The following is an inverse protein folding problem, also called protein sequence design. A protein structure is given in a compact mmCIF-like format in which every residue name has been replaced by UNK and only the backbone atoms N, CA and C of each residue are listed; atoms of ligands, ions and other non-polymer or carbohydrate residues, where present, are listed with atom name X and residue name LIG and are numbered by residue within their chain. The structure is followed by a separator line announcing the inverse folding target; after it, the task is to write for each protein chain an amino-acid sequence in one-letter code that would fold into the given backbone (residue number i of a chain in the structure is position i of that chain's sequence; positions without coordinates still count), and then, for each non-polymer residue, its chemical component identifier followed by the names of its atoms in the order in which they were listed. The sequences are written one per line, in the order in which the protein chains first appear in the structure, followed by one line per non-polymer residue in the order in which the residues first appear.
data_IF_615619277074
#
_entry.id   IF_615619277074
#
_cell.length_a   1.000
_cell.length_b   1.000
_cell.length_c   1.000
_cell.angle_alpha   90.00
_cell.angle_beta   90.00
_cell.angle_gamma   90.00
#
_symmetry.space_group_name_H-M   'P 1'
#
loop_
_entity.id
_entity.type
_entity.pdbx_description
1 polymer ?
#
# COMPACT_ATOMS: atom_id res chain seq x y z
N UNK A 1 -18.41 4.01 12.06
CA UNK A 1 -17.24 5.19 12.42
C UNK A 1 -15.89 4.52 10.90
N UNK A 2 -15.10 5.65 10.07
CA UNK A 2 -15.10 5.16 9.27
C UNK A 2 -13.30 4.65 9.55
N UNK A 3 -12.63 3.87 9.14
CA UNK A 3 -11.58 3.35 9.11
C UNK A 3 -10.98 3.20 7.45
N UNK A 4 -9.33 3.66 7.71
CA UNK A 4 -8.58 3.80 6.60
C UNK A 4 -7.62 2.56 7.39
N UNK A 5 -6.99 1.52 6.33
CA UNK A 5 -6.14 0.68 6.19
C UNK A 5 -5.31 0.67 5.87
N UNK A 6 -4.31 0.91 6.14
CA UNK A 6 -2.63 0.60 5.01
C UNK A 6 -1.84 -0.79 5.49
N UNK A 7 -2.11 -1.72 4.71
CA UNK A 7 -1.43 -2.93 5.04
C UNK A 7 0.09 -3.69 4.13
N UNK A 8 0.77 -3.95 4.82
CA UNK A 8 2.14 -4.55 4.14
C UNK A 8 1.92 -5.78 3.87
N UNK A 9 1.88 -6.44 3.31
CA UNK A 9 1.68 -7.84 2.69
C UNK A 9 3.52 -8.31 1.68
N UNK A 10 4.21 -9.11 2.45
CA UNK A 10 5.22 -10.24 1.24
C UNK A 10 4.47 -10.71 0.76
N UNK A 11 4.91 -10.85 -0.14
CA UNK A 11 4.15 -11.55 -1.54
C UNK A 11 5.38 -12.47 -1.79
N UNK A 12 4.75 -13.93 -1.75
CA UNK A 12 5.27 -14.64 -2.28
C UNK A 12 5.46 -15.30 -3.35
N UNK A 13 6.65 -14.55 -4.21
CA UNK A 13 7.38 -15.43 -5.60
C UNK A 13 8.40 -16.01 -5.69
N UNK A 14 7.83 -17.37 -5.99
CA UNK A 14 9.14 -18.09 -6.12
C UNK A 14 9.97 -18.30 -7.34
N UNK A 15 9.85 -17.33 -8.11
CA UNK A 15 10.71 -17.24 -8.71
C UNK A 15 11.92 -16.34 -8.89
N UNK A 16 11.64 -15.18 -7.98
CA UNK A 16 12.11 -14.20 -6.94
C UNK A 16 12.91 -14.54 -5.63
N UNK A 17 12.59 -15.30 -5.13
CA UNK A 17 13.02 -15.67 -4.11
C UNK A 17 14.20 -16.73 -4.38
N UNK A 18 14.34 -17.67 -5.21
CA UNK A 18 15.32 -18.32 -6.00
C UNK A 18 16.52 -17.44 -6.25
N UNK A 19 16.44 -16.19 -6.33
CA UNK A 19 17.83 -15.38 -6.67
C UNK A 19 17.68 -14.27 -5.48
N UNK A 20 17.27 -14.91 -4.12
CA UNK A 20 17.50 -13.90 -3.35
C UNK A 20 16.67 -12.58 -2.76
N UNK A 21 16.12 -12.36 -3.55
CA UNK A 21 14.85 -11.43 -3.67
C UNK A 21 13.73 -11.20 -3.12
N UNK A 22 12.98 -10.43 -2.09
CA UNK A 22 11.88 -10.64 -1.90
C UNK A 22 10.77 -9.29 -2.53
N UNK A 23 9.57 -9.77 -2.28
CA UNK A 23 8.52 -8.43 -2.33
C UNK A 23 7.47 -7.88 -1.38
N UNK A 24 7.30 -6.70 -0.90
CA UNK A 24 6.38 -6.23 -0.56
C UNK A 24 5.61 -5.44 -1.15
N UNK A 25 4.40 -6.26 -1.17
CA UNK A 25 2.40 -5.46 -1.58
C UNK A 25 2.38 -4.67 -1.07
N UNK A 26 1.46 -3.71 -1.14
CA UNK A 26 1.14 -2.61 -0.13
C UNK A 26 -0.53 -2.05 -0.98
N UNK A 27 -0.94 -2.57 0.02
CA UNK A 27 -2.51 -2.09 -0.01
C UNK A 27 -2.94 -1.13 1.32
N UNK A 28 -3.86 -0.60 0.21
CA UNK A 28 -4.83 0.63 0.76
C UNK A 28 -6.81 0.34 0.76
N UNK A 29 -7.34 0.34 1.88
CA UNK A 29 -8.67 0.05 2.12
C UNK A 29 -9.33 1.14 2.94
N UNK A 30 -10.74 1.43 2.84
CA UNK A 30 -11.41 1.79 3.52
C UNK A 30 -12.39 1.07 3.79
N UNK A 31 -12.70 0.32 5.20
CA UNK A 31 -13.38 -0.39 5.39
C UNK A 31 -14.73 -0.45 6.09
N UNK A 32 -15.14 0.74 6.62
CA UNK A 32 -16.27 0.99 7.31
C UNK A 32 -16.25 2.25 6.77
N UNK A 33 -17.74 2.53 6.23
CA UNK A 33 -18.19 4.07 5.76
C UNK A 33 -19.37 4.23 6.57
N UNK A 34 -19.53 5.27 7.21
CA UNK A 34 -21.34 5.26 7.23
C UNK A 34 -22.58 5.24 6.74
N UNK A 35 -23.14 4.68 6.89
CA UNK A 35 -24.37 4.59 5.41
C UNK A 35 -24.85 5.76 4.88
N UNK A 36 -24.75 6.07 3.80
CA UNK A 36 -24.83 7.42 3.02
C UNK A 36 -25.38 8.71 3.74
N UNK A 37 -26.85 8.45 4.14
CA UNK A 37 -27.69 9.11 5.12
C UNK A 37 -27.23 9.33 6.20
N UNK A 38 -25.93 8.91 6.77
CA UNK A 38 -25.30 9.31 7.94
C UNK A 38 -23.71 10.03 7.96
N UNK A 39 -23.09 9.75 6.47
CA UNK A 39 -22.08 11.06 6.48
C UNK A 39 -21.72 11.61 7.26
N UNK A 40 -20.76 11.89 8.69
CA UNK A 40 -20.13 12.38 8.93
C UNK A 40 -18.64 13.18 9.06
N UNK A 41 -18.25 13.58 9.83
CA UNK A 41 -16.97 14.69 10.16
C UNK A 41 -16.05 13.27 9.52
N UNK A 42 -16.27 12.14 10.04
CA UNK A 42 -15.50 10.96 10.29
C UNK A 42 -15.11 10.28 8.72
N UNK A 43 -16.04 10.33 8.24
CA UNK A 43 -15.97 9.99 6.73
C UNK A 43 -15.45 10.77 6.27
N UNK A 44 -15.27 11.83 6.32
CA UNK A 44 -14.79 13.30 4.92
C UNK A 44 -13.41 12.81 5.95
N UNK A 45 -12.49 12.98 6.57
CA UNK A 45 -11.50 12.84 7.54
C UNK A 45 -10.82 11.36 6.67
N UNK A 46 -11.58 9.99 6.40
CA UNK A 46 -11.44 9.07 6.22
C UNK A 46 -11.13 8.98 4.45
N UNK A 47 -12.03 10.00 3.82
CA UNK A 47 -12.01 9.62 2.20
C UNK A 47 -10.06 10.97 2.34
N UNK A 48 -10.44 12.04 2.84
CA UNK A 48 -8.72 12.54 2.66
C UNK A 48 -7.76 11.31 3.01
N UNK A 49 -8.12 11.02 3.97
CA UNK A 49 -6.77 10.04 4.37
C UNK A 49 -6.92 9.14 3.09
N UNK A 50 -7.73 8.90 2.92
CA UNK A 50 -7.54 7.73 1.28
C UNK A 50 -7.27 8.35 -0.05
N UNK A 51 -7.30 9.79 -0.08
CA UNK A 51 -6.77 10.14 -1.26
C UNK A 51 -5.09 10.44 -1.36
N UNK A 52 -4.60 10.83 0.25
CA UNK A 52 -3.75 10.53 0.61
C UNK A 52 -2.00 9.24 0.59
N UNK A 53 -3.09 8.24 0.29
CA UNK A 53 -2.76 7.01 0.00
C UNK A 53 -1.71 6.90 -0.86
N UNK A 54 -1.60 6.93 -2.26
CA UNK A 54 -0.08 7.47 -2.93
C UNK A 54 1.06 7.80 -2.07
N UNK A 55 1.15 9.27 -1.91
CA UNK A 55 2.25 9.98 -0.83
C UNK A 55 2.39 9.15 0.12
N UNK A 56 1.80 8.57 1.07
CA UNK A 56 2.05 7.77 2.19
C UNK A 56 2.64 6.20 1.54
N UNK A 57 2.44 5.61 0.40
CA UNK A 57 2.92 4.78 -0.09
C UNK A 57 4.44 5.04 -0.88
N UNK A 58 4.60 5.98 -1.39
CA UNK A 58 5.70 6.63 -2.06
C UNK A 58 6.86 6.63 -0.62
N UNK A 59 6.14 7.70 0.35
CA UNK A 59 7.23 7.59 1.65
C UNK A 59 7.89 6.28 2.23
N UNK A 60 6.39 5.63 2.03
CA UNK A 60 7.34 4.22 2.93
C UNK A 60 8.14 3.28 2.30
N UNK A 61 8.07 3.23 1.14
CA UNK A 61 8.91 2.50 0.01
C UNK A 61 10.13 3.66 -0.39
N UNK A 62 10.47 4.48 -0.01
CA UNK A 62 11.83 5.06 -0.25
C UNK A 62 12.78 4.75 1.23
N UNK A 63 11.35 4.96 2.54
CA UNK A 63 12.43 4.58 3.42
C UNK A 63 12.61 3.31 3.65
N UNK A 64 11.60 2.19 3.27
CA UNK A 64 12.02 0.82 3.06
C UNK A 64 13.59 0.32 2.30
N UNK A 65 13.83 1.34 1.14
CA UNK A 65 14.90 1.20 0.04
C UNK A 65 15.28 1.78 0.57
N UNK A 66 15.75 2.79 1.84
CA UNK A 66 17.07 3.51 2.62
C UNK A 66 16.87 2.51 3.56
N UNK A 67 16.59 2.18 4.15
CA UNK A 67 16.77 0.46 5.30
C UNK A 67 17.41 -0.29 4.72
N UNK A 68 16.99 -0.90 4.03
CA UNK A 68 17.42 -2.11 2.56
C UNK A 68 19.18 -1.72 2.26
N UNK A 69 19.50 -0.55 2.06
CA UNK A 69 20.88 0.01 1.32
C UNK A 69 21.44 -0.30 2.48
N UNK A 70 21.05 0.66 3.92
CA UNK A 70 21.66 0.40 5.46
C UNK A 70 22.45 -0.52 5.74
N UNK A 71 21.11 -1.20 5.28
CA UNK A 71 21.60 -3.24 5.50
C UNK A 71 22.51 -3.68 4.77
N UNK A 72 23.20 -2.86 3.82
CA UNK A 72 23.80 -3.74 2.60
C UNK A 72 23.31 -4.45 1.26
N UNK A 73 21.83 -4.25 1.32
CA UNK A 73 21.30 -5.03 0.11
C UNK A 73 20.82 -4.20 -1.21
N UNK A 74 21.28 -4.73 -1.84
CA UNK A 74 21.18 -4.04 -3.51
C UNK A 74 19.37 -4.12 -3.92
N UNK A 75 18.82 -3.03 -3.06
CA UNK A 75 17.51 -2.55 -3.12
C UNK A 75 17.51 -2.00 -4.24
N UNK A 76 16.58 -1.91 -5.37
CA UNK A 76 15.52 -1.48 -6.14
C UNK A 76 14.05 -1.46 -5.97
N UNK A 77 13.28 -0.62 -5.83
CA UNK A 77 11.83 -1.01 -5.82
C UNK A 77 11.43 0.51 -7.12
N UNK A 78 10.24 -0.18 -7.67
CA UNK A 78 9.08 0.55 -8.47
C UNK A 78 8.06 0.37 -7.65
N UNK A 79 7.16 1.28 -7.85
CA UNK A 79 6.01 1.31 -7.56
C UNK A 79 4.82 1.20 -8.59
N UNK A 80 4.38 0.41 -8.02
CA UNK A 80 3.25 -0.03 -9.44
C UNK A 80 1.85 0.31 -8.83
N UNK A 81 0.90 1.08 -9.77
CA UNK A 81 -0.56 0.77 -8.92
C UNK A 81 -1.16 -0.20 -9.87
N UNK A 82 -1.58 -1.23 -8.88
CA UNK A 82 -2.21 -2.47 -9.55
C UNK A 82 -3.87 -2.54 -9.24
N UNK A 83 -4.21 -2.34 -10.64
CA UNK A 83 -5.76 -2.36 -10.52
C UNK A 83 -6.08 -3.77 -10.48
N UNK A 84 -7.02 -4.13 -9.82
CA UNK A 84 -7.45 -5.38 -9.69
C UNK A 84 -8.68 -5.85 -10.56
N UNK A 85 -9.19 -4.79 -10.84
CA UNK A 85 -9.71 -4.53 -12.33
C UNK A 85 -9.55 -5.01 -13.77
N UNK A 86 -7.94 -4.10 -13.84
CA UNK A 86 -7.51 -3.99 -15.30
C UNK A 86 -7.11 -5.79 -15.51
N UNK A 87 -7.06 -6.98 -14.52
CA UNK A 87 -6.41 -7.68 -14.90
C UNK A 87 -7.73 -9.01 -15.56
N UNK A 88 -9.13 -8.40 -16.08
CA UNK A 88 -9.97 -8.60 -16.19
C UNK A 88 -10.35 -8.42 -17.84
N UNK A 89 -9.63 -8.42 -18.84
CA UNK A 89 -9.70 -8.54 -20.51
C UNK A 89 -8.75 -9.35 -20.99
#
# INVERSE_FOLDING_TARGET
MAKVIFEFNRMEDVEFQKKGGFFVGMSVQLEEQSPKEQTGPHDVMAGIIKSMAPEIIEKATQELLKSARELGLEAEGELFRYNPDAAKH
#
